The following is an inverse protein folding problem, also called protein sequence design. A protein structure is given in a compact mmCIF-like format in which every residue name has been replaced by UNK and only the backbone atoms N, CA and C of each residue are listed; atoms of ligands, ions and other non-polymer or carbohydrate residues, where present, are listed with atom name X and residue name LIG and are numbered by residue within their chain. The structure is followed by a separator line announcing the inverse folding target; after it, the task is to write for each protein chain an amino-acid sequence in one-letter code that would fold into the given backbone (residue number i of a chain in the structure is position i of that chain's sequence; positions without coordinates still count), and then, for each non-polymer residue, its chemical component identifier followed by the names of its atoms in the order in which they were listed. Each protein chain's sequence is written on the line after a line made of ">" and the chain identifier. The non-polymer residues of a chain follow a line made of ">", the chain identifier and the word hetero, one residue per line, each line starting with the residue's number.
data_IF_841872368791
#
_entry.id   IF_841872368791
#
_cell.length_a   1.000
_cell.length_b   1.000
_cell.length_c   1.000
_cell.angle_alpha   90.00
_cell.angle_beta   90.00
_cell.angle_gamma   90.00
#
_symmetry.space_group_name_H-M   'P 1'
#
loop_
_entity.id
_entity.type
_entity.pdbx_description
1 polymer ?
#
# COMPACT_ATOMS: atom_id res chain seq x y z
N UNK A 1 -2.45 0.28 2.34
CA UNK A 1 -2.85 0.86 1.16
C UNK A 1 -4.57 0.66 0.78
N UNK A 2 -4.98 1.73 0.55
CA UNK A 2 -6.53 1.60 -0.01
C UNK A 2 -5.94 1.21 -1.39
N UNK A 3 -6.17 -0.13 -2.16
CA UNK A 3 -5.94 -0.18 -2.99
C UNK A 3 -6.67 0.77 -4.01
N UNK A 4 -5.98 1.19 -5.56
CA UNK A 4 -6.83 1.94 -6.66
C UNK A 4 -7.99 1.12 -6.59
N UNK A 5 -9.36 1.41 -5.76
CA UNK A 5 -10.66 0.77 -6.25
C UNK A 5 -11.10 1.50 -7.01
N UNK A 6 -10.91 1.02 -8.25
CA UNK A 6 -12.15 1.58 -9.48
C UNK A 6 -13.45 1.15 -8.95
N UNK A 7 -14.36 1.80 -8.02
CA UNK A 7 -15.57 1.39 -7.73
C UNK A 7 -15.90 0.46 -8.68
N UNK A 8 -16.53 -0.91 -8.28
CA UNK A 8 -17.49 -1.79 -9.02
C UNK A 8 -18.86 -1.27 -9.58
N UNK A 9 -19.09 -1.00 -10.20
CA UNK A 9 -19.93 -0.22 -11.23
C UNK A 9 -20.03 -1.22 -12.21
N UNK A 10 -20.27 -2.25 -12.12
CA UNK A 10 -20.56 -3.67 -13.39
C UNK A 10 -21.60 -4.82 -12.41
N UNK A 11 -22.77 -4.38 -12.59
CA UNK A 11 -23.95 -5.10 -12.47
C UNK A 11 -24.66 -5.21 -13.99
N UNK A 12 -24.70 -6.28 -14.27
CA UNK A 12 -26.08 -6.55 -15.41
C UNK A 12 -26.12 -5.53 -16.95
N UNK A 13 -25.84 -6.74 -17.92
CA UNK A 13 -26.65 -6.43 -19.38
C UNK A 13 -26.26 -7.67 -19.48
N UNK A 14 -27.20 -8.92 -19.14
CA UNK A 14 -26.72 -10.16 -19.59
C UNK A 14 -28.13 -9.67 -21.48
N UNK A 15 -27.44 -10.13 -22.69
CA UNK A 15 -28.15 -9.88 -23.29
C UNK A 15 -27.56 -11.55 -24.20
N UNK A 16 -29.14 -12.06 -24.99
CA UNK A 16 -28.96 -13.13 -25.71
C UNK A 16 -28.48 -12.85 -26.92
N UNK A 17 -27.46 -14.16 -27.06
CA UNK A 17 -27.09 -14.19 -28.78
C UNK A 17 -28.32 -15.64 -29.34
N UNK A 18 -28.63 -15.40 -30.71
CA UNK A 18 -28.96 -15.87 -31.02
C UNK A 18 -28.37 -16.81 -32.31
N UNK A 19 -27.85 -18.26 -32.31
CA UNK A 19 -27.46 -19.08 -33.44
C UNK A 19 -28.03 -18.55 -34.72
N UNK A 20 -26.99 -18.11 -35.70
CA UNK A 20 -27.26 -18.77 -36.80
C UNK A 20 -26.49 -19.54 -37.71
N UNK A 21 -26.49 -20.75 -38.00
CA UNK A 21 -25.75 -21.43 -38.73
C UNK A 21 -25.38 -20.97 -40.20
N UNK A 22 -24.84 -20.93 -41.12
CA UNK A 22 -24.31 -21.24 -42.24
C UNK A 22 -23.27 -21.23 -42.58
N UNK A 23 -23.18 -22.69 -43.18
CA UNK A 23 -22.08 -23.11 -44.09
C UNK A 23 -20.83 -22.78 -44.72
N UNK A 24 -19.66 -23.72 -45.49
CA UNK A 24 -18.54 -23.68 -45.99
C UNK A 24 -18.56 -22.76 -47.30
N UNK A 25 -17.62 -22.22 -47.12
CA UNK A 25 -16.75 -22.04 -48.77
C UNK A 25 -15.02 -21.98 -48.81
N UNK A 26 -14.56 -23.04 -49.27
CA UNK A 26 -12.99 -22.88 -49.35
C UNK A 26 -12.54 -21.86 -50.25
N UNK A 27 -11.61 -21.41 -49.74
CA UNK A 27 -10.45 -20.45 -51.06
C UNK A 27 -9.04 -20.47 -50.18
N UNK A 28 -7.95 -20.11 -51.26
CA UNK A 28 -6.96 -21.07 -51.11
C UNK A 28 -5.78 -20.11 -49.87
N UNK A 29 -4.98 -21.31 -49.61
CA UNK A 29 -3.82 -21.25 -48.61
C UNK A 29 -2.83 -20.37 -49.44
N UNK A 30 -2.42 -19.21 -48.35
CA UNK A 30 -1.36 -18.21 -48.55
C UNK A 30 -0.43 -18.94 -47.23
N UNK A 31 0.45 -19.07 -47.48
CA UNK A 31 1.80 -19.22 -46.13
C UNK A 31 1.72 -18.28 -45.32
N UNK A 32 1.55 -18.24 -44.01
CA UNK A 32 1.70 -17.21 -43.44
C UNK A 32 2.75 -17.35 -42.35
N UNK A 33 3.45 -16.64 -42.17
CA UNK A 33 4.51 -16.14 -41.73
C UNK A 33 4.83 -16.94 -40.32
N UNK A 34 5.23 -17.69 -39.68
CA UNK A 34 5.47 -18.16 -38.24
C UNK A 34 5.26 -17.01 -37.18
N UNK A 35 4.38 -16.59 -36.05
CA UNK A 35 4.50 -15.78 -35.18
C UNK A 35 5.92 -15.71 -34.38
N UNK A 36 6.42 -14.75 -34.53
CA UNK A 36 7.92 -14.53 -34.07
C UNK A 36 7.24 -14.20 -32.38
N UNK A 37 7.35 -15.75 -31.61
CA UNK A 37 7.24 -15.43 -29.62
C UNK A 37 7.86 -14.30 -29.33
N UNK A 38 7.08 -13.36 -28.61
CA UNK A 38 7.67 -11.97 -27.55
C UNK A 38 9.01 -13.32 -27.13
N UNK A 39 10.29 -12.12 -27.24
CA UNK A 39 11.49 -13.06 -25.90
C UNK A 39 10.67 -12.45 -24.88
N UNK A 40 10.41 -13.58 -23.55
CA UNK A 40 10.53 -13.48 -22.48
C UNK A 40 11.25 -12.04 -21.67
N UNK A 41 11.19 -11.21 -21.13
CA UNK A 41 11.99 -10.52 -20.26
C UNK A 41 12.44 -11.07 -19.11
N UNK A 42 13.41 -11.62 -19.79
CA UNK A 42 14.36 -12.44 -18.68
C UNK A 42 15.10 -10.72 -18.41
N UNK A 43 15.39 -10.90 -16.65
CA UNK A 43 16.30 -10.22 -15.82
C UNK A 43 16.36 -8.78 -15.28
N UNK A 44 14.77 -8.35 -15.49
CA UNK A 44 15.16 -7.11 -14.81
C UNK A 44 15.03 -6.91 -13.13
N UNK A 45 14.80 -8.09 -12.60
CA UNK A 45 14.49 -8.74 -10.88
C UNK A 45 16.21 -8.57 -10.94
N UNK A 46 17.15 -8.88 -11.40
CA UNK A 46 18.27 -8.83 -10.64
C UNK A 46 19.23 -7.83 -10.14
N UNK A 47 19.11 -6.59 -11.08
CA UNK A 47 19.69 -5.09 -10.16
C UNK A 47 19.01 -4.53 -9.46
N UNK A 48 17.96 -4.87 -9.02
CA UNK A 48 16.83 -4.35 -7.83
C UNK A 48 17.44 -4.15 -6.08
N UNK A 49 18.62 -5.17 -6.06
CA UNK A 49 18.69 -5.66 -4.58
C UNK A 49 20.52 -5.83 -4.39
N UNK A 50 21.35 -4.80 -5.24
CA UNK A 50 22.50 -5.39 -5.22
C UNK A 50 23.14 -5.42 -3.74
N UNK A 51 23.80 -6.48 -3.11
CA UNK A 51 24.32 -6.33 -2.09
C UNK A 51 23.28 -7.37 -1.09
N UNK A 52 21.96 -7.43 -1.43
CA UNK A 52 21.32 -8.63 -0.65
C UNK A 52 21.41 -9.90 -1.45
N UNK A 53 21.96 -10.97 -0.58
CA UNK A 53 21.92 -12.33 -0.64
C UNK A 53 19.96 -13.22 -0.89
N UNK A 54 19.40 -12.36 -1.97
CA UNK A 54 18.45 -13.16 -1.78
C UNK A 54 18.16 -14.68 -2.03
N UNK A 55 17.65 -15.45 -0.88
CA UNK A 55 17.11 -16.70 -1.26
C UNK A 55 16.04 -17.24 -2.16
N UNK A 56 16.48 -17.63 -3.68
CA UNK A 56 14.41 -17.47 -3.92
C UNK A 56 14.25 -19.21 -4.25
N UNK A 57 12.96 -19.56 -3.43
CA UNK A 57 12.58 -20.62 -3.50
C UNK A 57 12.33 -21.15 -5.05
N UNK A 58 12.67 -22.38 -5.37
CA UNK A 58 12.45 -23.32 -6.10
C UNK A 58 11.33 -24.02 -6.15
N UNK A 59 9.96 -23.82 -6.15
CA UNK A 59 8.67 -24.20 -6.16
C UNK A 59 8.03 -23.61 -4.70
N UNK A 60 7.41 -24.54 -4.61
CA UNK A 60 5.90 -24.07 -3.16
C UNK A 60 6.45 -24.99 -1.83
N UNK A 61 7.51 -24.75 -1.05
CA UNK A 61 8.18 -24.77 -0.08
C UNK A 61 9.06 -24.15 0.06
N UNK A 62 9.34 -23.91 1.66
CA UNK A 62 10.36 -22.98 2.68
C UNK A 62 10.90 -24.11 3.15
N UNK A 63 10.82 -25.29 3.55
CA UNK A 63 11.58 -26.37 4.55
C UNK A 63 13.07 -26.43 4.10
N UNK A 64 13.37 -26.51 3.00
CA UNK A 64 14.77 -26.74 2.54
C UNK A 64 15.86 -25.29 3.83
N UNK A 65 14.88 -24.04 3.61
CA UNK A 65 14.95 -22.43 3.63
C UNK A 65 15.26 -23.13 5.45
N UNK A 66 14.28 -23.00 5.74
CA UNK A 66 13.81 -23.55 7.52
C UNK A 66 14.75 -24.39 8.34
N UNK A 67 14.77 -24.96 7.41
CA UNK A 67 15.94 -25.91 7.92
C UNK A 67 17.71 -25.73 7.87
N UNK A 68 17.86 -25.10 6.77
CA UNK A 68 19.01 -23.79 6.49
C UNK A 68 19.32 -22.83 8.32
N UNK A 69 18.08 -22.00 7.86
CA UNK A 69 17.93 -20.81 9.31
C UNK A 69 17.90 -21.30 10.35
N UNK A 70 17.19 -22.81 10.84
CA UNK A 70 17.18 -23.01 12.02
C UNK A 70 19.03 -23.92 12.07
N UNK A 71 19.46 -24.31 11.17
CA UNK A 71 21.29 -24.66 11.35
C UNK A 71 22.38 -23.54 11.64
N UNK A 72 21.66 -22.21 11.09
CA UNK A 72 22.54 -21.65 10.94
C UNK A 72 21.95 -20.35 12.11
N UNK A 73 20.81 -21.01 12.85
CA UNK A 73 20.58 -19.94 14.09
C UNK A 73 19.88 -18.65 13.16
N UNK A 74 19.59 -18.37 12.57
CA UNK A 74 19.38 -17.32 11.81
C UNK A 74 17.86 -16.96 11.39
N UNK A 75 16.81 -16.06 12.06
CA UNK A 75 15.64 -15.95 11.60
C UNK A 75 15.68 -15.65 10.50
N UNK A 76 14.24 -15.89 9.86
CA UNK A 76 14.14 -15.57 8.24
C UNK A 76 13.29 -14.30 8.36
N UNK A 77 13.73 -13.67 7.16
CA UNK A 77 12.79 -12.29 6.39
C UNK A 77 12.90 -12.32 5.16
N UNK A 78 11.09 -12.85 4.82
CA UNK A 78 10.12 -13.17 3.78
C UNK A 78 9.80 -11.97 3.30
N UNK A 79 10.05 -11.90 2.31
CA UNK A 79 9.45 -10.66 0.72
C UNK A 79 8.82 -11.15 0.12
N UNK A 80 7.65 -10.87 0.13
CA UNK A 80 6.41 -11.09 -1.38
C UNK A 80 6.41 -9.84 -2.11
N UNK A 81 6.44 -9.77 -2.99
CA UNK A 81 6.42 -8.71 -4.20
C UNK A 81 6.50 -8.97 -5.63
N UNK A 82 5.80 -7.90 -6.19
CA UNK A 82 5.68 -8.52 -7.60
C UNK A 82 6.58 -7.28 -8.54
N UNK A 83 6.81 -7.50 -9.94
CA UNK A 83 7.58 -6.23 -10.18
C UNK A 83 6.63 -5.15 -11.11
N UNK A 84 5.49 -5.13 -11.22
CA UNK A 84 4.61 -4.30 -11.10
C UNK A 84 4.02 -3.73 -10.68
N UNK A 85 4.18 -4.17 -9.14
CA UNK A 85 3.48 -3.65 -7.95
C UNK A 85 4.33 -1.96 -7.54
N UNK A 86 3.11 -0.88 -7.24
CA UNK A 86 4.02 0.18 -7.13
C UNK A 86 4.91 0.48 -5.94
N UNK A 87 3.80 -0.40 -4.29
CA UNK A 87 4.34 0.11 -3.27
C UNK A 87 5.27 -1.31 -3.22
N UNK A 88 5.56 -2.23 -3.79
CA UNK A 88 6.93 -3.18 -3.74
C UNK A 88 8.11 -2.42 -4.19
N UNK A 89 7.80 -1.57 -5.50
CA UNK A 89 8.63 -0.70 -5.85
C UNK A 89 9.42 0.44 -4.88
N UNK A 90 8.08 1.11 -4.57
CA UNK A 90 8.66 1.97 -3.33
C UNK A 90 9.84 1.50 -2.39
N UNK A 91 9.22 -0.06 -1.99
CA UNK A 91 9.93 -0.33 -0.90
C UNK A 91 11.42 -0.90 -1.49
N UNK A 92 11.77 -1.29 -2.18
CA UNK A 92 12.13 -1.42 -3.15
C UNK A 92 13.64 0.05 -2.88
N UNK A 93 12.97 0.87 -3.56
CA UNK A 93 14.09 1.65 -3.92
C UNK A 93 14.38 2.47 -2.69
N UNK A 94 13.21 2.40 -1.62
CA UNK A 94 13.62 3.13 -0.54
C UNK A 94 14.30 2.58 1.20
N UNK A 95 13.80 1.38 1.04
CA UNK A 95 14.52 0.63 2.48
C UNK A 95 15.63 -0.62 2.04
N UNK A 96 15.37 -0.96 0.87
CA UNK A 96 16.51 -2.41 -0.06
C UNK A 96 17.83 -1.87 -0.39
N UNK A 97 17.64 -0.61 -0.92
CA UNK A 97 18.83 -0.27 -1.80
C UNK A 97 19.47 0.58 -0.71
N UNK A 98 19.28 0.71 0.77
CA UNK A 98 19.98 1.43 2.01
C UNK A 98 21.17 0.81 2.48
N UNK A 99 22.10 1.22 2.81
CA UNK A 99 23.47 0.76 3.23
C UNK A 99 22.97 0.11 4.40
N UNK A 100 22.26 0.59 5.23
CA UNK A 100 22.27 -0.06 6.84
C UNK A 100 21.19 -0.84 6.55
N UNK A 101 19.93 -1.17 6.01
CA UNK A 101 19.24 -2.73 5.83
C UNK A 101 20.32 -3.82 4.93
N UNK A 102 20.61 -2.85 4.01
CA UNK A 102 21.98 -4.50 3.14
C UNK A 102 22.51 -5.06 4.46
N UNK A 103 23.26 -4.04 5.37
CA UNK A 103 24.16 -4.70 6.39
C UNK A 103 23.63 -5.44 7.43
N UNK A 104 22.36 -5.05 7.59
CA UNK A 104 21.83 -5.36 8.65
C UNK A 104 21.07 -7.47 7.88
N UNK A 105 20.78 -7.06 6.45
CA UNK A 105 20.53 -8.44 6.07
C UNK A 105 21.20 -9.45 5.95
N UNK A 106 22.62 -9.02 6.68
CA UNK A 106 23.81 -10.49 6.78
C UNK A 106 23.20 -11.10 7.76
N UNK A 107 22.22 -10.26 8.95
CA UNK A 107 21.64 -11.49 10.37
C UNK A 107 20.37 -12.19 10.17
N UNK A 108 19.94 -11.82 8.76
CA UNK A 108 18.93 -12.95 9.13
C UNK A 108 19.25 -13.55 7.44
N UNK A 109 17.87 -14.70 7.02
CA UNK A 109 18.03 -15.21 6.11
C UNK A 109 17.11 -14.71 4.80
N UNK A 110 17.35 -13.75 3.71
CA UNK A 110 16.91 -12.96 3.40
C UNK A 110 15.98 -13.98 2.39
N UNK A 111 14.69 -13.82 1.92
CA UNK A 111 13.81 -14.51 0.88
C UNK A 111 12.95 -14.05 0.39
N UNK A 112 13.07 -13.70 -1.10
CA UNK A 112 12.14 -13.18 -1.86
C UNK A 112 11.13 -14.15 -2.71
N UNK A 113 10.15 -13.67 -2.45
CA UNK A 113 9.16 -14.55 -3.44
C UNK A 113 8.25 -13.42 -4.28
N UNK A 114 8.47 -14.01 -5.37
CA UNK A 114 7.49 -13.43 -6.45
C UNK A 114 6.06 -13.75 -6.67
N UNK A 115 5.63 -13.23 -6.36
CA UNK A 115 4.08 -13.16 -6.36
C UNK A 115 3.55 -14.16 -6.77
N UNK A 116 3.90 -13.27 -7.95
CA UNK A 116 3.22 -14.21 -9.90
C UNK A 116 3.59 -15.66 -9.90
N UNK A 117 4.37 -16.08 -9.71
CA UNK A 117 4.30 -17.41 -9.51
C UNK A 117 3.94 -18.14 -8.78
N UNK A 118 3.30 -19.66 -9.53
CA UNK A 118 2.29 -20.78 -9.23
C UNK A 118 3.14 -21.14 -7.94
N UNK A 119 4.19 -21.49 -7.45
CA UNK A 119 4.63 -21.85 -6.35
C UNK A 119 4.33 -20.70 -5.32
N UNK A 120 4.32 -19.68 -5.04
CA UNK A 120 4.52 -18.16 -4.41
C UNK A 120 2.96 -18.39 -3.99
N UNK A 121 1.84 -17.96 -5.36
CA UNK A 121 0.43 -18.57 -4.99
C UNK A 121 0.02 -19.58 -3.75
N UNK A 122 0.67 -20.65 -3.89
CA UNK A 122 0.34 -21.60 -3.17
C UNK A 122 1.03 -21.25 -1.79
N UNK A 123 2.00 -20.93 -1.20
CA UNK A 123 2.55 -20.16 -0.26
C UNK A 123 1.62 -19.01 0.70
N UNK A 124 0.98 -18.19 -0.68
CA UNK A 124 0.52 -17.02 -0.21
C UNK A 124 -0.75 -17.62 0.72
N UNK A 125 -1.70 -18.41 -0.02
CA UNK A 125 -2.34 -19.12 0.33
C UNK A 125 -1.83 -20.14 1.95
N UNK A 126 -0.95 -20.42 1.78
CA UNK A 126 -0.58 -21.09 2.97
C UNK A 126 -0.35 -20.00 4.50
N UNK A 127 0.33 -19.08 4.10
CA UNK A 127 1.08 -17.64 4.76
C UNK A 127 -0.69 -16.96 4.84
N UNK A 128 -1.17 -17.08 3.99
CA UNK A 128 -2.31 -16.06 4.59
C UNK A 128 -2.12 -14.53 4.46
N UNK A 129 -1.89 -14.54 3.32
CA UNK A 129 -0.95 -13.34 1.99
C UNK A 129 -1.98 -12.55 1.54
N UNK A 130 -2.41 -11.30 1.90
CA UNK A 130 -4.01 -11.12 1.24
C UNK A 130 -2.84 -9.66 -0.32
N UNK A 131 -2.15 -9.43 0.17
CA UNK A 131 -1.68 -8.29 -1.13
C UNK A 131 -0.20 -7.90 -1.09
N UNK A 132 0.59 -7.28 -1.56
CA UNK A 132 1.98 -6.91 -2.09
C UNK A 132 2.31 -5.11 -1.76
N UNK A 133 3.05 -5.09 -1.34
CA UNK A 133 4.50 -5.74 -0.42
C UNK A 133 3.49 -6.43 0.57
N UNK A 134 4.07 -8.01 0.78
CA UNK A 134 3.58 -8.75 2.43
C UNK A 134 5.23 -8.89 2.55
N UNK A 135 5.88 -8.50 4.08
CA UNK A 135 7.02 -8.98 4.42
C UNK A 135 6.33 -9.87 6.29
N UNK A 136 7.01 -10.99 5.84
CA UNK A 136 7.31 -11.48 7.50
C UNK A 136 8.51 -11.79 7.79
N UNK A 137 8.42 -11.83 9.19
CA UNK A 137 9.47 -12.28 9.99
C UNK A 137 9.04 -13.56 10.78
N UNK A 138 10.32 -14.73 10.64
CA UNK A 138 10.17 -16.10 11.32
C UNK A 138 11.42 -16.13 11.93
N UNK A 139 10.82 -16.84 13.39
CA UNK A 139 11.98 -17.58 14.05
C UNK A 139 12.77 -18.64 13.17
N UNK A 140 13.87 -18.86 13.61
CA UNK A 140 14.59 -19.84 13.10
C UNK A 140 14.09 -21.02 12.83
N UNK A 141 13.55 -21.56 13.56
CA UNK A 141 12.60 -22.90 13.66
C UNK A 141 10.83 -23.08 12.54
N UNK A 142 10.98 -21.66 12.15
CA UNK A 142 9.70 -21.48 11.52
C UNK A 142 8.73 -20.74 12.00
N UNK A 143 8.54 -20.39 12.92
CA UNK A 143 7.65 -19.95 14.12
C UNK A 143 7.45 -18.46 13.27
N UNK A 144 6.35 -17.99 12.86
CA UNK A 144 5.74 -16.55 12.28
C UNK A 144 6.14 -15.74 13.79
N UNK A 145 7.02 -14.95 14.13
CA UNK A 145 7.33 -13.67 14.96
C UNK A 145 6.11 -12.51 15.01
N UNK A 146 6.40 -11.77 13.47
CA UNK A 146 5.38 -11.05 12.81
C UNK A 146 5.67 -10.46 11.46
N UNK A 147 4.50 -9.18 11.42
CA UNK A 147 4.56 -8.71 9.73
C UNK A 147 4.85 -7.10 9.64
N UNK A 148 5.47 -7.01 9.19
CA UNK A 148 5.73 -6.16 9.22
C UNK A 148 5.30 -4.69 7.97
N UNK A 149 4.80 -3.53 8.15
CA UNK A 149 4.16 -3.08 7.31
C UNK A 149 4.78 -2.12 6.25
N UNK A 150 3.99 -2.01 5.12
CA UNK A 150 4.67 -1.73 3.64
C UNK A 150 4.23 -0.18 3.39
N UNK A 151 3.75 0.78 4.06
CA UNK A 151 3.43 2.51 4.16
C UNK A 151 3.92 2.74 4.75
N UNK A 152 4.95 2.03 5.91
CA UNK A 152 5.57 3.44 6.62
C UNK A 152 7.08 3.70 5.80
N UNK A 153 7.51 4.88 6.74
CA UNK A 153 8.61 5.49 6.22
C UNK A 153 9.77 4.56 6.46
N UNK A 154 10.91 5.00 5.46
CA UNK A 154 12.14 4.16 5.68
C UNK A 154 12.85 3.75 6.87
N UNK A 155 12.91 5.26 7.45
CA UNK A 155 13.26 5.22 9.36
C UNK A 155 12.40 4.35 10.31
N UNK A 156 11.42 4.50 9.92
CA UNK A 156 10.37 3.78 10.90
C UNK A 156 10.38 2.07 10.53
N UNK A 157 10.80 1.50 9.46
CA UNK A 157 10.35 0.41 8.74
C UNK A 157 12.40 -0.39 9.35
N UNK A 158 12.94 0.39 9.35
CA UNK A 158 14.55 -0.33 10.05
C UNK A 158 14.24 -0.23 11.57
N UNK A 159 13.80 0.89 11.97
CA UNK A 159 13.39 0.63 13.50
C UNK A 159 12.49 -0.72 13.61
N UNK A 160 11.28 -1.03 13.06
CA UNK A 160 10.51 -2.19 13.37
C UNK A 160 11.53 -3.59 13.09
N UNK A 161 12.09 -3.51 11.87
CA UNK A 161 12.71 -4.29 11.24
C UNK A 161 13.40 -4.22 12.78
N UNK A 162 14.65 -3.77 13.46
CA UNK A 162 15.36 -3.94 14.29
C UNK A 162 14.75 -4.88 15.60
N UNK A 163 13.14 -3.96 15.98
CA UNK A 163 12.50 -4.64 16.93
C UNK A 163 12.05 -6.13 17.06
N UNK A 164 11.69 -6.38 15.59
CA UNK A 164 11.09 -7.45 15.14
C UNK A 164 12.34 -8.26 15.36
N UNK A 165 13.25 -8.53 14.69
CA UNK A 165 14.78 -9.21 14.91
C UNK A 165 15.03 -9.43 16.06
N UNK A 166 14.65 -8.70 17.21
CA UNK A 166 15.38 -8.64 18.82
C UNK A 166 14.29 -9.55 19.33
N UNK A 167 12.45 -9.21 18.69
CA UNK A 167 11.34 -10.26 19.49
C UNK A 167 12.07 -11.43 19.29
N UNK A 168 11.60 -12.01 20.73
CA UNK A 168 11.29 -13.76 20.71
C UNK A 168 9.79 -14.01 21.48
N UNK A 169 8.96 -13.09 21.08
CA UNK A 169 7.88 -13.86 21.56
C UNK A 169 6.88 -13.27 20.19
N UNK A 170 6.27 -14.60 19.56
CA UNK A 170 5.05 -13.78 18.34
C UNK A 170 4.32 -13.09 18.46
N UNK A 171 4.23 -12.27 17.50
CA UNK A 171 2.75 -11.23 17.76
C UNK A 171 1.53 -11.42 18.33
N UNK A 172 1.33 -12.71 18.13
CA UNK A 172 0.06 -13.74 18.40
C UNK A 172 0.00 -13.62 19.77
N UNK A 173 0.75 -14.46 20.33
CA UNK A 173 1.16 -14.06 21.93
C UNK A 173 0.87 -13.03 22.30
N UNK A 174 1.29 -12.12 21.91
CA UNK A 174 1.74 -10.32 22.25
C UNK A 174 0.41 -9.77 22.29
N UNK A 175 -0.33 -10.09 21.24
CA UNK A 175 -1.68 -9.61 21.27
C UNK A 175 -2.93 -10.14 22.17
N UNK A 176 -2.73 -11.99 22.58
CA UNK A 176 -3.53 -12.84 23.66
C UNK A 176 -3.13 -11.69 24.37
N UNK A 177 -1.61 -11.47 25.48
CA UNK A 177 -1.43 -10.68 26.07
C UNK A 177 -2.10 -9.47 26.58
N UNK A 178 -2.17 -8.38 25.71
CA UNK A 178 -2.35 -7.46 25.36
C UNK A 178 -4.11 -7.25 25.89
N UNK A 179 -4.79 -8.25 25.37
CA UNK A 179 -5.92 -8.92 25.50
C UNK A 179 -6.71 -9.22 26.48
N UNK A 180 -5.56 -9.66 27.39
CA UNK A 180 -6.44 -10.82 28.60
C UNK A 180 -7.25 -9.76 29.85
N UNK A 181 -7.57 -10.39 29.93
CA UNK A 181 -8.98 -10.13 30.89
C UNK A 181 -8.29 -9.46 32.32
N UNK A 182 -7.50 -10.31 33.18
CA UNK A 182 -6.52 -10.12 34.60
C UNK A 182 -5.30 -9.50 33.88
N UNK A 183 -4.98 -8.67 34.30
CA UNK A 183 -3.93 -7.83 33.96
C UNK A 183 -2.80 -8.14 35.13
N UNK A 184 -3.54 -8.85 36.39
CA UNK A 184 -2.71 -8.88 37.43
C UNK A 184 -1.56 -10.08 37.61
N UNK A 185 -1.56 -11.29 36.56
CA UNK A 185 -0.88 -12.47 36.58
C UNK A 185 -0.28 -12.60 35.07
N UNK A 186 -0.01 -11.34 34.31
CA UNK A 186 0.82 -11.49 33.18
C UNK A 186 1.85 -10.45 33.42
N UNK A 187 3.27 -10.83 32.45
CA UNK A 187 3.97 -9.83 32.49
C UNK A 187 3.85 -8.84 31.56
N UNK A 188 3.72 -7.38 32.55
CA UNK A 188 3.81 -6.29 31.52
C UNK A 188 4.46 -6.26 30.51
N UNK A 189 3.37 -5.95 29.88
CA UNK A 189 4.33 -5.80 28.30
C UNK A 189 4.50 -4.68 28.04
N UNK A 190 6.09 -4.65 27.00
CA UNK A 190 7.17 -3.80 26.90
C UNK A 190 6.33 -2.77 25.73
N UNK A 191 7.19 -1.31 25.72
CA UNK A 191 7.13 -0.33 24.84
C UNK A 191 7.36 -0.68 23.87
N UNK A 192 8.16 -1.66 23.49
CA UNK A 192 8.34 -2.31 22.32
C UNK A 192 7.26 -3.44 21.77
N UNK A 193 6.63 -4.41 22.35
CA UNK A 193 6.01 -5.39 22.25
C UNK A 193 4.75 -4.47 21.97
N UNK A 194 4.08 -3.16 22.57
CA UNK A 194 2.69 -2.40 21.85
C UNK A 194 2.98 -1.56 20.71
N UNK A 195 4.24 -1.32 20.60
CA UNK A 195 4.59 -0.38 19.34
C UNK A 195 4.81 -2.12 18.19
N UNK A 196 5.01 -3.15 18.73
CA UNK A 196 5.12 -3.87 17.43
C UNK A 196 3.37 -3.78 17.08
N UNK A 197 2.60 -4.23 18.27
CA UNK A 197 1.24 -4.30 17.51
C UNK A 197 0.48 -3.10 17.36
N UNK A 198 0.88 -2.02 17.69
CA UNK A 198 0.54 -1.04 16.57
C UNK A 198 1.18 -0.64 15.53
N UNK A 199 1.57 -1.52 14.77
CA UNK A 199 2.63 -0.98 13.68
C UNK A 199 2.34 -2.86 12.88
N UNK A 200 2.03 -3.31 13.81
CA UNK A 200 1.71 -4.82 12.29
C UNK A 200 1.26 -4.50 11.46
N UNK A 201 1.24 -4.85 10.35
CA UNK A 201 0.44 -5.13 9.26
C UNK A 201 -0.90 -5.73 8.95
N UNK A 202 -1.80 -5.07 9.68
CA UNK A 202 -2.96 -5.75 9.47
C UNK A 202 -3.80 -5.78 8.13
N UNK A 203 -3.06 -4.47 7.13
CA UNK A 203 -4.00 -4.62 6.10
C UNK A 203 -3.64 -6.07 5.45
N UNK A 204 -2.17 -6.43 5.12
CA UNK A 204 -2.01 -7.71 4.88
C UNK A 204 -2.46 -9.14 5.62
N UNK A 205 -2.59 -8.84 6.84
CA UNK A 205 -3.14 -10.17 7.46
C UNK A 205 -4.19 -10.35 7.16
N UNK A 206 -4.57 -11.59 6.31
CA UNK A 206 -5.97 -12.20 6.17
C UNK A 206 -6.41 -12.85 6.91
N UNK A 207 -6.94 -11.77 7.92
CA UNK A 207 -7.98 -12.66 9.25
C UNK A 207 -7.20 -13.88 10.11
N UNK A 208 -5.74 -13.78 10.06
CA UNK A 208 -5.11 -14.36 11.12
C UNK A 208 -4.97 -14.66 12.16
N UNK A 209 -4.73 -13.24 12.68
CA UNK A 209 -5.06 -12.90 13.93
C UNK A 209 -6.40 -12.69 14.47
N UNK A 210 -7.09 -11.87 13.89
CA UNK A 210 -7.86 -11.31 13.94
C UNK A 210 -9.29 -11.43 12.80
N UNK A 211 -10.22 -11.64 13.48
CA UNK A 211 -11.41 -11.44 11.86
C UNK A 211 -11.87 -10.37 11.39
N UNK A 212 -11.71 -9.83 10.23
CA UNK A 212 -11.73 -8.75 9.21
C UNK A 212 -13.08 -7.63 10.32
N UNK A 213 -14.10 -8.63 10.38
CA UNK A 213 -15.34 -7.84 11.28
C UNK A 213 -14.40 -7.51 12.30
N UNK A 214 -14.03 -7.60 13.63
CA UNK A 214 -13.50 -8.00 14.83
C UNK A 214 -12.23 -6.72 14.70
N UNK A 215 -11.61 -6.74 13.89
CA UNK A 215 -10.15 -5.73 13.91
C UNK A 215 -10.53 -4.54 13.66
N UNK A 216 -11.42 -3.67 13.87
CA UNK A 216 -11.54 -2.11 14.17
C UNK A 216 -11.71 -2.36 15.93
N UNK A 217 -12.35 -3.14 16.12
CA UNK A 217 -12.76 -3.26 18.12
C UNK A 217 -11.83 -3.81 18.42
N UNK A 218 -11.04 -4.98 17.97
CA UNK A 218 -9.80 -5.23 18.46
C UNK A 218 -8.72 -4.20 18.57
N UNK A 219 -8.65 -3.10 17.85
CA UNK A 219 -7.74 -2.10 17.58
C UNK A 219 -8.01 -1.11 18.89
N UNK A 220 -9.42 -0.91 18.99
CA UNK A 220 -10.15 0.21 19.90
C UNK A 220 -9.79 -0.26 21.32
N UNK A 221 -9.91 -1.62 21.28
CA UNK A 221 -9.53 -2.37 23.06
C UNK A 221 -7.70 -1.97 23.16
N UNK A 222 -7.00 -2.52 22.09
CA UNK A 222 -5.28 -2.11 22.15
C UNK A 222 -5.35 -0.82 22.54
N UNK A 223 -5.97 0.12 21.88
CA UNK A 223 -5.94 1.55 22.23
C UNK A 223 -6.03 2.23 24.05
N UNK A 224 -7.36 1.46 24.07
CA UNK A 224 -7.39 1.95 25.75
C UNK A 224 -6.86 1.13 26.47
N UNK A 225 -6.34 -0.20 26.53
CA UNK A 225 -5.80 -0.86 26.98
C UNK A 225 -4.07 -0.57 27.22
N UNK A 226 -3.45 -0.19 26.13
CA UNK A 226 -2.52 0.52 25.92
C UNK A 226 -1.60 1.60 27.57
N UNK A 227 -0.88 1.49 28.09
CA UNK A 227 -0.17 1.86 29.16
C UNK A 227 -0.63 3.66 29.08
N UNK A 228 -1.10 4.48 29.39
CA UNK A 228 -1.07 5.62 29.85
C UNK A 228 0.85 6.27 29.12
N UNK A 229 1.81 5.66 29.48
CA UNK A 229 2.77 5.88 29.48
C UNK A 229 3.02 5.84 28.12
N UNK A 230 2.78 4.83 27.37
CA UNK A 230 2.82 5.09 25.93
C UNK A 230 2.12 5.69 24.82
N UNK A 231 1.58 6.98 25.53
CA UNK A 231 0.50 7.66 24.66
C UNK A 231 0.89 7.95 23.24
N UNK A 232 1.75 7.79 22.63
CA UNK A 232 2.33 7.66 21.09
C UNK A 232 1.71 6.44 20.83
N UNK A 233 1.76 5.74 20.98
CA UNK A 233 1.46 4.17 20.92
C UNK A 233 -0.04 3.72 20.41
N UNK A 234 -0.41 4.43 21.95
CA UNK A 234 -2.14 4.14 22.15
C UNK A 234 -2.72 5.02 21.31
N UNK A 235 -2.29 6.47 21.13
CA UNK A 235 -2.83 7.24 20.25
C UNK A 235 -2.38 6.69 18.49
N UNK A 236 -1.84 6.22 17.74
CA UNK A 236 -1.61 4.89 16.88
C UNK A 236 -2.64 4.19 16.59
N UNK A 237 -2.79 3.54 17.61
CA UNK A 237 -3.99 2.31 17.55
C UNK A 237 -5.14 2.81 17.39
N UNK A 238 -5.40 4.55 17.81
CA UNK A 238 -6.84 4.84 17.97
C UNK A 238 -7.34 5.21 16.46
N UNK A 239 -6.05 5.95 15.50
CA UNK A 239 -5.88 6.32 14.46
C UNK A 239 -6.12 4.79 13.59
N UNK A 240 -6.02 3.88 14.02
CA UNK A 240 -5.89 2.77 13.07
C UNK A 240 -7.69 2.17 13.29
N UNK A 241 -7.84 2.38 14.45
CA UNK A 241 -9.02 1.61 14.99
C UNK A 241 -10.22 2.72 14.16
N UNK A 242 -9.85 3.77 14.04
CA UNK A 242 -10.90 4.81 13.60
C UNK A 242 -10.91 4.88 11.74
N UNK A 243 -9.85 4.77 11.41
CA UNK A 243 -9.83 4.46 10.06
C UNK A 243 -10.44 3.21 9.50
N UNK A 244 -9.94 1.67 10.44
CA UNK A 244 -11.17 0.89 10.24
C UNK A 244 -12.68 0.87 10.21
N UNK A 245 -13.12 1.95 11.34
CA UNK A 245 -14.28 1.90 11.66
C UNK A 245 -15.05 2.94 10.63
N UNK A 246 -14.57 3.23 9.26
CA UNK A 246 -15.16 3.87 8.41
C UNK A 246 -16.03 2.81 7.91
N UNK A 247 -14.82 1.65 7.28
CA UNK A 247 -15.98 0.35 6.91
C UNK A 247 -16.44 -0.27 7.64
N UNK A 248 -16.16 -0.69 8.30
CA UNK A 248 -16.66 -1.95 9.65
C UNK A 248 -17.07 -1.03 11.37
N UNK A 249 -18.16 -0.01 11.58
CA UNK A 249 -18.40 0.51 12.45
C UNK A 249 -17.90 -0.49 13.73
N UNK A 250 -16.75 -0.04 14.55
CA UNK A 250 -16.50 -0.74 15.70
C UNK A 250 -17.62 -0.18 16.65
N UNK A 251 -18.45 -1.15 17.23
CA UNK A 251 -19.15 -1.15 18.17
C UNK A 251 -17.95 -0.67 19.54
N UNK A 252 -18.50 0.60 20.36
CA UNK A 252 -18.25 0.83 21.18
C UNK A 252 -16.87 2.16 21.09
N UNK A 253 -16.89 2.80 20.00
CA UNK A 253 -15.80 4.01 19.57
C UNK A 253 -16.35 5.13 20.40
N UNK A 254 -16.07 5.53 21.14
CA UNK A 254 -15.90 6.98 21.86
C UNK A 254 -15.65 7.87 20.40
N UNK A 255 -16.72 8.74 19.68
CA UNK A 255 -15.85 9.67 18.75
C UNK A 255 -14.90 11.20 19.37
N UNK A 256 -15.56 11.12 20.56
CA UNK A 256 -15.12 12.31 21.31
C UNK A 256 -13.83 12.06 21.63
N UNK A 257 -13.51 11.12 22.31
CA UNK A 257 -11.84 10.52 22.48
C UNK A 257 -11.40 10.28 21.63
N UNK A 258 -11.68 9.23 20.45
CA UNK A 258 -10.99 9.46 19.39
C UNK A 258 -10.88 10.56 18.54
N UNK A 259 -11.42 11.75 18.36
CA UNK A 259 -11.39 13.43 17.88
C UNK A 259 -10.10 13.71 18.66
N UNK A 260 -9.78 13.86 20.09
CA UNK A 260 -9.19 14.46 21.37
C UNK A 260 -7.83 13.53 20.69
N UNK A 261 -7.94 11.98 20.95
CA UNK A 261 -6.71 11.39 20.10
C UNK A 261 -6.01 12.15 19.03
N UNK A 262 -6.79 11.57 17.62
CA UNK A 262 -6.53 12.53 16.35
C UNK A 262 -5.93 13.79 16.27
N UNK A 263 -6.68 15.16 17.23
CA UNK A 263 -6.30 16.24 17.18
C UNK A 263 -4.27 16.19 18.00
N UNK A 264 -4.45 15.24 18.99
CA UNK A 264 -3.16 15.39 19.50
C UNK A 264 -2.04 14.78 18.50
N UNK A 265 -2.53 14.10 17.64
CA UNK A 265 -1.32 13.73 16.55
C UNK A 265 -1.14 14.98 15.29
N UNK A 266 -2.05 15.35 14.67
CA UNK A 266 -2.28 16.31 13.58
C UNK A 266 -1.50 17.43 14.28
N UNK A 267 -1.82 17.93 15.55
CA UNK A 267 -1.31 19.16 16.21
C UNK A 267 -0.41 19.21 16.39
N UNK A 268 0.76 17.94 16.62
CA UNK A 268 2.13 18.12 17.47
C UNK A 268 3.11 17.62 16.12
N UNK A 269 4.11 18.38 15.88
CA UNK A 269 4.29 17.63 14.64
C UNK A 269 5.62 16.76 14.07
N UNK A 270 5.79 16.11 15.45
CA UNK A 270 7.07 14.95 15.86
C UNK A 270 5.90 13.59 15.68
N UNK A 271 4.52 13.95 15.96
CA UNK A 271 3.80 13.17 16.40
C UNK A 271 2.76 12.72 14.66
N UNK A 272 2.84 13.75 14.28
CA UNK A 272 2.33 13.92 12.24
C UNK A 272 3.37 13.69 11.95
N UNK A 273 4.33 13.70 12.23
CA UNK A 273 5.66 13.25 11.26
C UNK A 273 5.63 11.35 11.50
N UNK A 274 5.44 11.09 12.70
CA UNK A 274 5.34 9.61 13.32
C UNK A 274 4.43 8.57 12.29
N UNK A 275 3.54 9.47 12.05
CA UNK A 275 2.13 8.63 11.87
C UNK A 275 1.52 9.20 10.01
N UNK A 276 2.76 9.72 9.31
CA UNK A 276 2.70 10.76 7.97
C UNK A 276 1.84 9.36 7.55
N UNK A 277 2.42 8.02 7.13
CA UNK A 277 1.05 7.28 6.74
C UNK A 277 0.01 6.91 6.99
N UNK A 278 -0.60 7.23 8.04
CA UNK A 278 -2.15 7.07 8.71
C UNK A 278 -2.51 8.43 8.34
N UNK A 279 -1.57 9.42 8.48
CA UNK A 279 -2.26 11.15 8.14
C UNK A 279 -2.54 11.17 6.27
N UNK A 280 -1.60 10.26 5.66
CA UNK A 280 -1.69 10.73 4.02
C UNK A 280 -2.78 9.85 3.57
N UNK A 281 -2.74 8.04 4.17
CA UNK A 281 -3.34 6.99 3.66
C UNK A 281 -5.25 7.03 4.22
N UNK A 282 -5.51 7.54 5.13
CA UNK A 282 -6.40 7.46 6.04
C UNK A 282 -7.40 8.84 6.21
N UNK A 283 -6.67 9.84 6.23
CA UNK A 283 -7.90 10.84 6.20
C UNK A 283 -8.86 11.41 6.43
N UNK A 284 -9.25 10.74 5.27
CA UNK A 284 -10.63 11.24 4.84
C UNK A 284 -11.60 10.03 5.70
N UNK A 285 -11.24 8.89 5.62
CA UNK A 285 -12.12 7.66 6.53
C UNK A 285 -11.66 8.48 8.03
N UNK A 286 -10.57 8.81 8.62
CA UNK A 286 -10.43 8.97 9.96
C UNK A 286 -11.44 10.05 10.36
N UNK A 287 -11.27 11.35 9.67
CA UNK A 287 -11.93 12.89 9.52
C UNK A 287 -13.45 12.30 9.40
N UNK A 288 -13.89 11.47 8.70
CA UNK A 288 -15.63 10.94 8.63
C UNK A 288 -15.91 10.27 9.92
N UNK A 289 -15.05 9.87 10.27
CA UNK A 289 -15.61 8.58 11.56
C UNK A 289 -15.74 9.49 12.95
N UNK A 290 -14.78 10.39 13.31
CA UNK A 290 -14.48 11.27 14.34
C UNK A 290 -15.14 12.66 14.35
N UNK A 291 -15.72 13.26 13.13
CA UNK A 291 -16.21 14.38 13.26
C UNK A 291 -18.12 14.09 12.63
N UNK A 292 -18.73 14.71 12.87
CA UNK A 292 -20.08 15.00 12.08
C UNK A 292 -19.87 15.81 10.69
N UNK A 293 -20.68 15.10 9.67
CA UNK A 293 -20.73 15.82 8.43
C UNK A 293 -20.92 17.55 8.50
N UNK A 294 -20.06 18.34 7.75
CA UNK A 294 -20.28 19.86 7.57
C UNK A 294 -20.44 20.16 9.18
N UNK A 295 -19.74 20.12 10.19
CA UNK A 295 -19.76 20.54 11.53
C UNK A 295 -18.32 21.41 11.47
N UNK A 296 -18.30 22.26 12.29
CA UNK A 296 -17.76 23.18 12.74
C UNK A 296 -16.36 22.23 13.02
N UNK A 297 -16.44 21.29 13.58
CA UNK A 297 -15.50 20.39 14.19
C UNK A 297 -14.65 19.47 13.46
N UNK A 298 -15.38 18.88 12.12
CA UNK A 298 -14.96 18.77 10.60
C UNK A 298 -13.91 19.98 10.57
N UNK A 299 -14.89 20.99 9.84
CA UNK A 299 -13.48 22.00 9.80
C UNK A 299 -12.63 22.74 10.32
N UNK A 300 -12.72 22.66 11.42
CA UNK A 300 -11.27 22.83 12.72
C UNK A 300 -10.78 21.56 12.68
N UNK A 301 -10.73 20.27 12.24
CA UNK A 301 -9.95 19.16 12.00
C UNK A 301 -9.26 19.16 10.71
N UNK A 302 -9.75 19.62 9.22
CA UNK A 302 -9.58 19.52 8.19
C UNK A 302 -8.41 20.72 8.15
N UNK A 303 -8.63 21.38 8.90
CA UNK A 303 -7.73 22.43 8.71
C UNK A 303 -6.45 22.14 9.37
N UNK A 304 -6.37 21.67 10.42
CA UNK A 304 -5.09 21.31 11.62
C UNK A 304 -4.69 20.45 10.54
N UNK A 305 -5.27 19.60 10.32
CA UNK A 305 -4.90 17.92 9.50
C UNK A 305 -3.87 18.92 8.08
N UNK A 306 -4.66 19.68 7.35
CA UNK A 306 -4.19 20.38 6.35
C UNK A 306 -2.49 20.87 6.68
N UNK A 307 -3.04 21.67 7.56
CA UNK A 307 -1.62 21.92 8.11
C UNK A 307 -0.10 21.80 8.87
N UNK A 308 -0.61 19.91 8.78
CA UNK A 308 0.12 18.63 9.44
C UNK A 308 0.71 18.24 7.65
N UNK A 309 0.10 18.11 6.67
CA UNK A 309 0.09 17.62 5.86
C UNK A 309 1.11 18.39 4.79
N UNK A 310 0.63 20.06 5.28
CA UNK A 310 1.68 21.10 4.42
C UNK A 310 3.14 20.57 4.81
N UNK A 311 3.65 20.59 6.12
CA UNK A 311 4.98 20.12 6.51
C UNK A 311 5.32 18.52 6.17
N UNK A 312 4.52 17.70 6.14
CA UNK A 312 4.78 16.16 4.99
C UNK A 312 5.46 16.39 3.65
N UNK A 313 4.65 17.39 2.84
CA UNK A 313 4.73 17.51 1.32
C UNK A 313 6.24 17.99 1.16
N UNK A 314 6.93 18.35 1.93
CA UNK A 314 8.30 19.40 2.26
C UNK A 314 9.57 18.73 2.91
N UNK A 315 9.27 17.68 3.98
CA UNK A 315 9.50 17.10 4.34
C UNK A 315 10.81 16.36 3.81
N UNK A 316 12.66 16.52 3.88
CA UNK A 316 13.30 15.76 2.46
C UNK A 316 13.52 14.90 3.51
N UNK A 317 13.24 14.09 4.57
CA UNK A 317 13.48 12.70 5.19
C UNK A 317 12.42 11.72 5.06
N UNK A 318 11.46 12.06 4.33
CA UNK A 318 10.26 11.24 3.64
C UNK A 318 10.96 10.84 2.44
N UNK A 319 10.45 9.88 1.46
CA UNK A 319 10.30 9.46 0.31
C UNK A 319 9.64 10.14 -0.08
N UNK A 320 10.10 10.12 -1.76
CA UNK A 320 8.71 10.89 -2.81
C UNK A 320 7.59 10.62 -2.62
N UNK A 321 7.25 9.05 -2.96
CA UNK A 321 6.18 8.69 -2.80
C UNK A 321 4.93 9.05 -1.46
N UNK A 322 5.72 9.01 0.47
CA UNK A 322 5.62 9.46 1.30
C UNK A 322 5.15 11.33 1.12
N UNK A 323 5.43 11.87 0.61
CA UNK A 323 5.27 13.27 0.29
C UNK A 323 4.23 13.48 -1.02
N UNK A 324 4.47 12.53 -1.69
CA UNK A 324 3.25 12.52 -2.35
C UNK A 324 1.83 12.20 -1.84
N UNK A 325 1.68 11.50 -1.26
CA UNK A 325 1.04 10.84 -0.33
C UNK A 325 -0.11 11.81 0.40
N UNK A 326 1.07 12.63 0.93
CA UNK A 326 0.59 13.65 1.85
C UNK A 326 0.17 14.75 0.58
N UNK A 327 0.44 14.94 -0.29
CA UNK A 327 0.10 16.09 -0.96
C UNK A 327 -1.81 15.35 -1.96
N UNK A 328 -1.64 14.15 -1.91
CA UNK A 328 -2.67 13.36 -2.46
C UNK A 328 -3.90 13.55 -0.77
N UNK A 329 -3.65 13.31 0.05
CA UNK A 329 -4.92 13.68 0.94
C UNK A 329 -5.14 15.09 1.47
N UNK A 330 -4.65 16.03 1.02
CA UNK A 330 -4.69 17.41 1.03
C UNK A 330 -6.00 17.41 -0.59
N UNK A 331 -5.53 17.15 -1.17
CA UNK A 331 -6.45 16.68 -2.26
C UNK A 331 -7.78 16.29 -2.11
N UNK A 332 -7.58 14.86 -1.35
CA UNK A 332 -8.60 13.83 -0.99
C UNK A 332 -9.65 14.38 0.11
N UNK A 333 -9.29 15.75 1.13
CA UNK A 333 -9.70 16.27 2.10
C UNK A 333 -10.75 17.16 1.74
N UNK A 334 -10.28 17.78 0.33
CA UNK A 334 -11.00 18.91 -0.71
C UNK A 334 -12.81 18.59 -1.05
N UNK A 335 -12.54 17.10 -1.01
CA UNK A 335 -13.86 16.18 -1.06
C UNK A 335 -14.81 15.26 -0.16
N UNK A 336 -13.97 15.53 0.96
CA UNK A 336 -14.84 14.81 2.27
C UNK A 336 -16.13 14.97 2.45
N UNK A 337 -16.61 15.90 2.26
CA UNK A 337 -18.26 15.77 2.55
C UNK A 337 -18.97 15.73 1.17
N UNK A 338 -18.54 15.28 -0.28
CA UNK A 338 -19.05 14.77 -1.07
C UNK A 338 -18.04 15.64 -2.38
N UNK A 339 -18.50 15.21 -3.48
CA UNK A 339 -17.86 15.07 -4.76
C UNK A 339 -17.36 16.62 -5.15
N UNK A 340 -16.59 17.30 -5.54
CA UNK A 340 -16.37 18.61 -5.33
C UNK A 340 -17.55 19.05 -6.95
N UNK A 341 -18.34 20.27 -7.24
CA UNK A 341 -18.89 20.69 -8.02
C UNK A 341 -17.87 20.57 -9.42
N UNK A 342 -18.02 19.93 -10.12
CA UNK A 342 -17.12 19.81 -11.58
C UNK A 342 -17.75 21.33 -12.16
N UNK A 343 -18.31 22.51 -12.21
CA UNK A 343 -18.48 23.71 -12.71
C UNK A 343 -17.65 24.98 -11.34
N UNK A 344 -17.38 24.16 -10.26
CA UNK A 344 -16.76 25.02 -9.40
C UNK A 344 -14.90 25.58 -9.68
N UNK A 345 -14.56 25.82 -10.15
CA UNK A 345 -13.16 26.43 -10.43
C UNK A 345 -12.37 25.94 -8.65
N UNK A 346 -11.48 25.05 -9.06
CA UNK A 346 -10.92 24.92 -8.32
C UNK A 346 -9.83 25.62 -7.78
N UNK A 347 -9.34 25.63 -5.98
CA UNK A 347 -8.79 26.54 -5.36
C UNK A 347 -7.67 27.01 -6.43
N UNK A 348 -7.07 28.23 -6.92
CA UNK A 348 -5.79 28.21 -7.23
C UNK A 348 -4.64 28.05 -6.92
N UNK A 349 -4.56 27.63 -5.39
CA UNK A 349 -3.30 27.85 -4.45
C UNK A 349 -3.03 25.84 -4.31
N UNK A 350 -4.10 24.91 -4.56
CA UNK A 350 -4.09 23.92 -4.71
C UNK A 350 -3.72 23.21 -5.96
N UNK A 351 -4.11 23.94 -7.18
CA UNK A 351 -3.42 23.78 -8.43
C UNK A 351 -2.47 23.90 -8.48
N UNK A 352 -1.48 24.63 -7.76
CA UNK A 352 -0.40 25.48 -8.00
C UNK A 352 0.45 24.23 -7.32
N UNK A 353 0.65 23.65 -5.89
CA UNK A 353 0.60 22.90 -5.16
C UNK A 353 0.65 21.53 -5.69
N UNK A 354 -0.59 21.13 -6.36
CA UNK A 354 -0.31 19.89 -7.17
C UNK A 354 0.29 19.82 -8.37
N UNK A 355 0.30 21.19 -8.98
CA UNK A 355 1.82 20.69 -10.11
C UNK A 355 2.85 20.97 -10.14
N UNK A 356 3.14 21.71 -8.75
CA UNK A 356 4.55 21.45 -8.30
C UNK A 356 5.05 20.57 -7.83
N UNK A 357 4.43 19.85 -7.33
CA UNK A 357 4.73 18.31 -6.72
C UNK A 357 4.69 17.64 -7.48
N UNK A 358 3.99 17.50 -8.89
CA UNK A 358 3.94 17.03 -9.89
C UNK A 358 5.65 17.23 -10.44
N UNK A 359 5.85 18.32 -10.56
CA UNK A 359 6.69 18.67 -11.17
C UNK A 359 7.84 18.38 -11.00
N UNK A 360 8.27 18.27 -9.65
CA UNK A 360 8.94 17.89 -9.19
C UNK A 360 9.54 16.74 -8.56
N UNK A 361 8.79 15.92 -8.30
CA UNK A 361 8.78 14.52 -8.57
C UNK A 361 9.53 13.98 -9.84
N UNK A 362 8.61 14.49 -10.74
CA UNK A 362 9.25 14.14 -12.17
C UNK A 362 10.88 14.28 -12.72
N UNK A 363 11.04 15.52 -12.41
CA UNK A 363 12.47 16.36 -12.17
C UNK A 363 13.70 15.41 -11.25
N UNK A 364 12.88 15.11 -10.04
CA UNK A 364 14.09 14.40 -9.07
C UNK A 364 13.84 13.15 -8.84
N UNK A 365 13.57 12.09 -9.12
CA UNK A 365 13.65 10.57 -9.37
C UNK A 365 14.03 10.59 -10.59
N UNK A 366 15.16 9.50 -10.71
CA UNK A 366 16.15 8.97 -11.15
C UNK A 366 16.10 7.59 -11.36
N UNK A 367 16.09 7.27 -10.32
CA UNK A 367 15.93 5.74 -10.20
C UNK A 367 14.30 4.85 -10.88
N UNK A 368 15.05 4.17 -11.26
CA UNK A 368 13.79 3.47 -12.66
C UNK A 368 12.22 2.67 -11.33
N UNK A 369 12.94 2.41 -10.30
CA UNK A 369 11.56 1.37 -9.80
C UNK A 369 11.33 2.82 -8.80
N UNK A 370 11.65 4.03 -8.30
CA UNK A 370 11.14 4.75 -7.52
C UNK A 370 9.98 5.49 -8.56
N UNK A 371 10.44 6.16 -9.87
CA UNK A 371 9.72 6.16 -10.96
C UNK A 371 8.73 5.54 -10.92
N UNK A 372 8.51 4.13 -11.77
CA UNK A 372 7.74 3.35 -11.38
C UNK A 372 6.18 3.46 -10.28
N UNK A 373 6.90 3.68 -9.19
CA UNK A 373 5.71 3.67 -8.34
C UNK A 373 4.99 5.30 -7.46
N UNK A 374 6.23 6.18 -8.21
CA UNK A 374 5.66 7.67 -7.88
C UNK A 374 5.19 8.35 -9.03
N UNK A 375 5.54 8.28 -10.25
CA UNK A 375 5.51 8.79 -11.54
C UNK A 375 3.67 8.40 -12.15
N UNK A 376 3.38 7.08 -11.99
CA UNK A 376 1.83 7.27 -11.97
C UNK A 376 0.71 8.06 -11.40
N UNK A 377 1.08 8.04 -9.73
CA UNK A 377 0.69 8.95 -8.42
C UNK A 377 0.46 10.40 -8.38
N UNK A 378 1.54 10.73 -8.79
CA UNK A 378 1.47 11.89 -9.36
C UNK A 378 0.75 12.70 -10.58
N UNK A 379 0.87 11.55 -11.95
CA UNK A 379 -0.26 12.06 -12.98
C UNK A 379 -2.18 11.56 -12.19
N UNK A 380 -1.63 10.84 -11.88
CA UNK A 380 -3.60 10.32 -10.69
C UNK A 380 -3.88 11.87 -9.81
N UNK A 381 -2.81 12.02 -9.17
CA UNK A 381 -2.96 13.56 -8.78
C UNK A 381 -3.16 14.77 -9.43
N UNK A 382 -2.40 14.79 -10.72
CA UNK A 382 -3.11 15.89 -11.25
C UNK A 382 -4.38 15.92 -11.80
N UNK A 383 -5.03 14.52 -12.29
CA UNK A 383 -6.06 14.16 -12.51
C UNK A 383 -6.85 14.27 -11.79
N UNK A 384 -7.07 14.00 -10.57
CA UNK A 384 -7.75 14.52 -9.33
C UNK A 384 -8.32 15.42 -9.18
N UNK A 385 -7.52 16.34 -9.63
CA UNK A 385 -7.95 18.38 -9.54
C UNK A 385 -8.04 18.94 -11.45
N UNK A 386 -8.44 17.50 -11.94
CA UNK A 386 -8.90 18.28 -13.30
C UNK A 386 -7.57 18.30 -14.14
N UNK A 387 -6.46 18.26 -14.15
CA UNK A 387 -5.43 18.98 -15.04
C UNK A 387 -4.87 17.25 -15.60
N UNK A 388 -6.53 17.03 -16.65
CA UNK A 388 -5.99 15.86 -17.05
C UNK A 388 -4.97 15.50 -18.48
N UNK A 389 -4.77 17.03 -19.34
CA UNK A 389 -3.80 17.26 -20.61
C UNK A 389 -2.63 17.27 -19.45
N UNK A 390 -1.59 17.60 -18.37
CA UNK A 390 -1.12 17.51 -18.02
C UNK A 390 -0.32 16.10 -17.23
N UNK A 391 -1.50 15.53 -16.80
CA UNK A 391 -1.61 14.17 -16.42
C UNK A 391 -1.01 13.16 -17.57
N UNK A 392 -2.09 13.46 -18.76
CA UNK A 392 -1.63 12.17 -20.12
C UNK A 392 -0.19 12.90 -20.30
N UNK A 393 0.41 13.88 -20.66
CA UNK A 393 1.75 14.44 -21.32
C UNK A 393 2.68 13.66 -20.38
N UNK A 394 2.63 13.25 -18.66
CA UNK A 394 3.93 13.04 -17.95
C UNK A 394 3.53 11.20 -18.12
N UNK A 395 2.29 11.15 -18.24
CA UNK A 395 2.28 9.31 -18.49
C UNK A 395 2.66 8.80 -19.52
N UNK A 396 2.18 9.32 -21.01
CA UNK A 396 2.63 9.64 -22.37
C UNK A 396 4.18 9.57 -22.63
N UNK A 397 5.07 10.37 -21.36
CA UNK A 397 7.09 10.59 -21.50
C UNK A 397 7.08 9.72 -20.83
N UNK A 398 6.52 8.61 -20.12
CA UNK A 398 7.11 7.55 -18.79
C UNK A 398 6.87 6.41 -19.55
N UNK A 399 5.78 6.04 -20.16
CA UNK A 399 5.02 4.81 -21.08
C UNK A 399 6.84 4.12 -21.61
N UNK A 400 8.23 4.74 -22.62
CA UNK A 400 8.60 4.27 -23.00
C UNK A 400 9.56 3.70 -22.17
N UNK A 401 9.23 4.41 -20.88
CA UNK A 401 10.79 4.11 -19.43
C UNK A 401 9.93 2.96 -18.72
N UNK A 402 8.93 2.98 -18.64
CA UNK A 402 8.14 1.93 -17.62
C UNK A 402 8.90 0.72 -17.31
N UNK A 403 9.38 -0.15 -16.23
CA UNK A 403 9.67 -1.14 -15.96
C UNK A 403 8.34 -1.83 -16.24
N UNK A 404 7.22 -1.75 -16.00
CA UNK A 404 5.86 -2.11 -16.31
C UNK A 404 4.50 -1.02 -16.41
N UNK A 405 3.94 -0.48 -17.87
CA UNK A 405 3.39 0.45 -18.03
C UNK A 405 2.14 0.00 -17.63
N UNK A 406 1.59 -1.07 -16.93
CA UNK A 406 0.56 -1.16 -16.53
C UNK A 406 -0.53 -0.37 -16.55
N UNK A 407 0.14 0.20 -14.42
CA UNK A 407 -0.87 1.36 -14.12
C UNK A 407 -0.77 2.66 -14.90
N UNK A 408 0.41 3.04 -15.98
CA UNK A 408 0.09 4.47 -16.65
C UNK A 408 -0.89 4.34 -17.18
N UNK A 409 -0.91 3.19 -17.93
CA UNK A 409 -1.93 3.03 -19.36
C UNK A 409 -3.15 2.81 -18.47
N UNK A 410 -3.76 2.72 -17.16
CA UNK A 410 -5.21 2.53 -16.37
C UNK A 410 -5.35 4.13 -15.95
N UNK A 411 -4.35 4.59 -15.69
CA UNK A 411 -4.55 6.28 -15.72
C UNK A 411 -4.67 7.00 -16.73
N UNK A 412 -4.45 6.40 -17.65
CA UNK A 412 -4.41 7.40 -19.13
C UNK A 412 -5.97 6.95 -19.33
N UNK A 413 -6.53 5.28 -19.15
CA UNK A 413 -7.91 5.21 -19.19
C UNK A 413 -8.75 5.78 -18.75
N UNK A 414 -8.74 6.15 -17.55
CA UNK A 414 -8.88 7.27 -16.63
C UNK A 414 -9.91 8.34 -16.94
N UNK A 415 -8.71 8.88 -17.66
CA UNK A 415 -8.47 10.38 -17.91
C UNK A 415 -9.26 10.51 -19.01
N UNK A 416 -9.15 9.45 -20.46
CA UNK A 416 -10.07 9.44 -21.50
C UNK A 416 -11.72 9.39 -20.75
N UNK A 417 -12.00 8.47 -20.07
CA UNK A 417 -12.88 8.46 -19.09
C UNK A 417 -14.19 9.61 -18.67
N UNK A 418 -12.77 10.40 -17.85
CA UNK A 418 -13.64 11.44 -17.21
C UNK A 418 -13.55 12.85 -18.30
N UNK A 419 -12.98 12.26 -19.97
CA UNK A 419 -13.39 13.47 -20.59
C UNK A 419 -14.69 12.87 -21.52
N UNK A 420 -14.67 12.28 -21.40
CA UNK A 420 -16.09 11.44 -21.75
C UNK A 420 -15.69 11.00 -23.35
N UNK A 421 -14.64 10.16 -22.91
CA UNK A 421 -13.78 9.52 -24.94
C UNK A 421 -14.34 7.91 -24.45
N UNK A 422 -14.96 7.30 -24.45
CA UNK A 422 -15.10 5.73 -24.38
C UNK A 422 -14.51 5.17 -24.98
N UNK A 423 -14.04 5.47 -26.14
CA UNK A 423 -13.29 5.01 -27.18
C UNK A 423 -11.52 4.65 -26.78
N UNK A 424 -11.27 6.16 -26.56
CA UNK A 424 -10.15 6.48 -25.92
C UNK A 424 -9.88 5.41 -24.85
N UNK A 425 -10.48 5.55 -23.94
CA UNK A 425 -10.61 5.13 -22.59
C UNK A 425 -10.52 3.62 -22.71
N UNK A 426 -11.86 2.99 -23.93
CA UNK A 426 -11.46 1.52 -23.61
C UNK A 426 -9.73 0.78 -24.65
N UNK A 427 -9.53 1.71 -25.57
CA UNK A 427 -7.92 1.28 -26.55
C UNK A 427 -7.18 1.55 -25.64
N UNK A 428 -6.89 2.30 -24.32
CA UNK A 428 -5.82 2.85 -23.33
C UNK A 428 -6.37 1.12 -21.95
N UNK A 429 -7.12 0.82 -22.08
CA UNK A 429 -7.57 -0.35 -21.08
C UNK A 429 -7.19 -1.79 -21.46
N UNK A 430 -7.63 -1.85 -23.53
CA UNK A 430 -7.02 -3.05 -23.64
C UNK A 430 -5.64 -3.06 -23.78
N UNK A 431 -4.99 -1.44 -24.02
CA UNK A 431 -3.51 -1.90 -24.35
C UNK A 431 -2.96 -2.11 -22.72
N UNK A 432 -3.41 -1.81 -21.58
CA UNK A 432 -3.53 -2.20 -19.95
C UNK A 432 -3.19 -3.73 -19.90
N UNK A 433 -4.17 -4.46 -19.91
CA UNK A 433 -4.40 -5.80 -20.20
C UNK A 433 -3.54 -6.15 -20.65
N UNK A 434 -3.20 -5.99 -22.12
CA UNK A 434 -2.47 -6.95 -23.20
C UNK A 434 -0.63 -6.69 -22.42
N UNK A 435 -0.72 -5.33 -22.32
CA UNK A 435 0.81 -4.85 -20.87
C UNK A 435 0.82 -5.94 -20.03
N UNK A 436 -0.42 -6.38 -19.14
CA UNK A 436 -0.40 -7.06 -17.42
C UNK A 436 0.61 -8.02 -17.64
N UNK A 437 1.35 -7.91 -16.66
CA UNK A 437 2.28 -8.92 -16.08
C UNK A 437 1.23 -9.60 -14.99
N UNK A 438 1.43 -11.22 -15.09
CA UNK A 438 1.08 -11.72 -13.77
C UNK A 438 -0.40 -11.98 -13.51
N UNK A 439 -0.55 -13.33 -12.71
CA UNK A 439 -2.03 -13.61 -12.56
C UNK A 439 -3.34 -11.72 -11.79
N UNK A 440 -2.67 -11.60 -10.99
CA UNK A 440 -3.03 -10.08 -10.13
C UNK A 440 -3.79 -9.25 -10.87
N UNK A 441 -2.64 -9.11 -11.76
CA UNK A 441 -3.21 -7.84 -12.75
C UNK A 441 -4.28 -7.99 -13.54
N UNK A 442 -4.00 -9.30 -14.55
CA UNK A 442 -5.64 -9.95 -14.96
C UNK A 442 -6.74 -9.80 -14.13
N UNK A 443 -6.89 -10.06 -12.88
CA UNK A 443 -8.04 -10.59 -12.08
C UNK A 443 -8.48 -9.44 -11.64
N UNK A 444 -7.70 -8.03 -12.39
CA UNK A 444 -8.48 -6.48 -11.99
C UNK A 444 -9.93 -6.66 -13.22
N UNK A 445 -9.89 -7.33 -14.01
CA UNK A 445 -10.62 -7.50 -15.35
C UNK A 445 -11.53 -8.11 -14.90
#
# INVERSE_FOLDING_TARGET
>A
MKNLQFSPLSRALALALPLCLAACSKAPETAAAAPTTPATPASASAQAHAGIDWVKPDGASLDAIFAKAKADNKPVFLYWGAVWCPPCNQIKATVFNRPDFIAKSKAFVPVYLDGDTPGAQKLGTQFKVRGYPTTILFKPDGTELTRLPGEVDAVQYMQLLAQGLSSTQPIKETLAQALAKDAGAAPTLTMDAWRMLAYYSWETDESQLVPKKELAATLLQLAQKCPATYADTAARLMLKAAALSAEEKAAGLDTAAALAAVQSVVKDPVRARANADMLSYYAKDIVKVVTPKGSPERNALVADWNAALEKLVVDATLSKGDQLGAAQAKVDLTAIDGPADPKQPRDATLLTLVRDTAAAMDKSITDKYERQSVIPNAAHLLSDVGLLDESDAMLKAELPKAVSPYYHMLVLSSNAKKRGDTAGALDWAEKAYAGSIGPATRMQW
#
